data_IF_906371657463
#
_entry.id   IF_906371657463
#
_cell.length_a   1.000
_cell.length_b   1.000
_cell.length_c   1.000
_cell.angle_alpha   90.00
_cell.angle_beta   90.00
_cell.angle_gamma   90.00
#
_symmetry.space_group_name_H-M   'P 1'
#
loop_
_entity.id
_entity.type
_entity.pdbx_description
1 polymer ?
#
# COMPACT_ATOMS: atom_id res chain seq x y z
N UNK A 1 -15.33 6.05 3.39
CA UNK A 1 -13.58 5.57 2.92
C UNK A 1 -14.31 4.19 1.56
N UNK A 2 -13.77 4.15 0.49
CA UNK A 2 -13.78 3.34 -0.79
C UNK A 2 -13.65 1.84 -0.08
N UNK A 3 -13.41 1.53 1.13
CA UNK A 3 -13.23 0.12 1.45
C UNK A 3 -12.17 0.19 2.20
N UNK A 4 -10.59 1.34 1.99
CA UNK A 4 -9.23 1.37 2.68
C UNK A 4 -8.83 1.80 3.76
N UNK A 5 -8.42 1.13 4.75
CA UNK A 5 -7.83 2.15 5.64
C UNK A 5 -6.95 2.68 5.50
N UNK A 6 -6.60 4.60 5.64
CA UNK A 6 -5.76 5.19 5.10
C UNK A 6 -4.86 5.75 5.83
N UNK A 7 -3.91 6.52 5.78
CA UNK A 7 -2.45 6.53 7.12
C UNK A 7 -2.07 5.98 7.82
N UNK A 8 -2.05 4.89 7.21
CA UNK A 8 -1.24 3.56 8.07
C UNK A 8 0.32 4.18 8.04
N UNK A 9 0.82 3.59 9.00
CA UNK A 9 2.50 4.06 8.70
C UNK A 9 3.32 2.70 9.03
N UNK A 10 4.26 2.40 8.55
CA UNK A 10 4.86 1.28 8.71
C UNK A 10 6.24 1.98 8.74
N UNK A 11 7.02 1.67 10.61
CA UNK A 11 7.97 2.45 11.01
C UNK A 11 9.45 1.52 10.09
N UNK A 12 10.03 1.75 9.32
CA UNK A 12 11.08 0.90 8.64
C UNK A 12 12.39 1.14 9.75
N UNK A 13 13.18 0.72 10.31
CA UNK A 13 14.44 1.07 10.81
C UNK A 13 15.18 1.63 9.75
N UNK A 14 15.25 1.63 8.75
CA UNK A 14 16.37 1.63 7.51
C UNK A 14 15.51 2.82 6.64
N UNK A 15 14.59 3.02 6.23
CA UNK A 15 13.82 3.96 5.50
C UNK A 15 13.12 5.04 6.13
N UNK A 16 12.89 4.79 7.79
CA UNK A 16 11.76 5.94 7.98
C UNK A 16 10.47 5.49 8.20
N UNK A 17 9.39 6.46 8.22
CA UNK A 17 8.07 6.14 8.28
C UNK A 17 7.49 6.27 6.99
N UNK A 18 6.68 4.98 6.49
CA UNK A 18 6.28 5.15 5.49
C UNK A 18 4.84 4.95 5.59
N UNK A 19 4.50 6.14 4.84
CA UNK A 19 3.08 6.07 5.09
C UNK A 19 1.65 5.58 3.48
N UNK A 20 1.01 4.95 3.83
CA UNK A 20 0.17 3.58 2.82
C UNK A 20 -1.18 3.74 3.28
N UNK A 21 -2.04 3.40 2.45
CA UNK A 21 -3.45 3.17 2.32
C UNK A 21 -3.38 1.89 2.31
N UNK A 22 -4.49 0.94 3.19
CA UNK A 22 -4.12 -0.33 2.52
C UNK A 22 -6.17 -1.18 2.44
N UNK A 23 -6.40 -1.97 1.83
CA UNK A 23 -7.82 -2.75 1.34
C UNK A 23 -6.84 -4.33 2.01
N UNK A 24 -7.50 -4.38 3.03
CA UNK A 24 -7.74 -6.18 3.43
C UNK A 24 -8.67 -6.44 3.52
N UNK A 25 -8.66 -7.86 2.51
CA UNK A 25 -10.51 -8.38 2.34
C UNK A 25 -11.13 -8.89 3.95
N UNK A 26 -12.30 -8.15 4.30
CA UNK A 26 -13.20 -9.32 5.54
C UNK A 26 -12.49 -10.77 5.61
N UNK A 27 -12.69 -11.23 4.49
CA UNK A 27 -12.44 -12.50 4.36
C UNK A 27 -10.82 -13.34 4.29
N UNK A 28 -10.31 -12.49 4.38
CA UNK A 28 -8.92 -12.74 4.57
C UNK A 28 -7.78 -13.25 6.41
N UNK A 29 -8.29 -14.03 6.32
CA UNK A 29 -7.78 -15.06 7.78
C UNK A 29 -6.20 -15.51 7.70
N UNK A 30 -5.90 -15.41 6.28
CA UNK A 30 -4.46 -15.78 6.30
C UNK A 30 -4.16 -17.61 6.19
N UNK A 31 -5.30 -18.18 6.11
CA UNK A 31 -5.21 -19.52 5.90
C UNK A 31 -4.90 -19.97 4.50
N UNK A 32 -4.78 -19.37 3.22
CA UNK A 32 -4.95 -19.51 2.12
C UNK A 32 -4.05 -17.94 1.37
N UNK A 33 -3.17 -17.98 0.61
CA UNK A 33 -2.06 -16.81 0.10
C UNK A 33 -3.39 -16.12 -0.60
N UNK A 34 -2.82 -15.01 -0.88
CA UNK A 34 -3.75 -13.88 -1.47
C UNK A 34 -2.72 -13.09 -2.15
N UNK A 35 -3.44 -12.77 -3.18
CA UNK A 35 -2.46 -11.68 -4.51
C UNK A 35 -2.16 -10.16 -3.31
N UNK A 36 -0.70 -9.76 -3.63
CA UNK A 36 -0.85 -8.26 -3.05
C UNK A 36 -0.55 -7.53 -4.70
N UNK A 37 -1.31 -6.43 -4.23
CA UNK A 37 -1.23 -5.09 -5.50
C UNK A 37 -0.88 -4.15 -4.89
N UNK A 38 0.56 -3.09 -5.29
CA UNK A 38 0.91 -2.05 -4.63
C UNK A 38 0.84 -0.96 -5.95
N UNK A 39 0.40 -0.13 -5.43
CA UNK A 39 -0.08 1.03 -6.49
C UNK A 39 1.47 1.81 -5.82
N UNK A 40 1.63 2.90 -6.82
CA UNK A 40 2.55 3.62 -6.12
C UNK A 40 2.06 5.11 -7.13
N UNK A 41 2.53 6.05 -6.42
CA UNK A 41 1.77 7.59 -6.32
C UNK A 41 1.95 7.86 -7.48
N UNK A 42 1.20 8.87 -8.26
CA UNK A 42 1.24 9.84 -9.18
C UNK A 42 1.80 11.22 -8.37
N UNK A 43 1.98 12.33 -8.75
CA UNK A 43 2.94 13.36 -8.57
C UNK A 43 1.94 14.27 -7.26
N UNK A 44 0.55 14.22 -7.76
CA UNK A 44 -0.57 14.02 -6.46
C UNK A 44 -1.15 13.42 -5.41
N UNK A 45 -0.04 12.34 -5.23
CA UNK A 45 -0.10 11.27 -4.45
C UNK A 45 1.05 11.32 -3.32
N UNK A 46 1.90 12.43 -3.70
CA UNK A 46 3.26 12.24 -3.01
C UNK A 46 2.76 13.30 -1.11
N UNK A 47 3.17 12.39 -0.30
CA UNK A 47 3.08 12.77 1.27
C UNK A 47 3.33 13.87 1.27
N UNK A 48 3.63 14.81 0.95
CA UNK A 48 4.19 16.56 1.03
C UNK A 48 2.37 17.01 0.26
N UNK A 49 1.73 16.27 -0.63
CA UNK A 49 0.30 17.15 -1.02
C UNK A 49 -0.38 16.63 0.44
N UNK A 50 -0.83 15.89 1.16
CA UNK A 50 -1.26 15.84 2.44
C UNK A 50 -1.68 14.71 2.61
N UNK A 51 -1.86 14.07 3.75
CA UNK A 51 -2.39 12.81 4.40
C UNK A 51 -3.64 12.23 3.67
N UNK A 52 -3.38 11.05 2.92
CA UNK A 52 -4.24 10.10 2.36
C UNK A 52 -4.72 10.95 0.61
N UNK A 53 -3.72 11.41 0.24
CA UNK A 53 -3.81 12.21 -0.83
C UNK A 53 -3.42 10.95 -1.72
N UNK A 54 -2.46 9.79 -1.74
CA UNK A 54 -2.92 8.72 -2.89
C UNK A 54 -3.97 8.06 -3.43
N UNK A 55 -4.88 8.31 -2.29
CA UNK A 55 -6.59 7.77 -2.87
C UNK A 55 -7.39 8.77 -3.95
N UNK A 56 -6.53 9.88 -4.30
CA UNK A 56 -7.30 10.30 -5.02
C UNK A 56 -7.07 9.33 -6.32
N UNK A 57 -6.18 8.70 -6.49
CA UNK A 57 -5.82 7.73 -7.56
C UNK A 57 -6.47 6.81 -7.74
N UNK A 58 -7.54 6.41 -8.81
CA UNK A 58 -8.47 4.74 -8.21
C UNK A 58 -7.84 3.73 -8.33
N UNK A 59 -6.41 3.52 -9.28
CA UNK A 59 -5.86 2.09 -9.30
C UNK A 59 -6.08 1.21 -7.77
N UNK A 60 -6.41 1.57 -6.95
CA UNK A 60 -6.53 0.82 -5.59
C UNK A 60 -7.88 0.64 -5.80
N UNK A 61 -8.81 1.71 -6.16
CA UNK A 61 -10.03 1.21 -5.94
C UNK A 61 -10.71 0.48 -7.14
N UNK A 62 -10.32 0.51 -8.11
CA UNK A 62 -10.45 -0.44 -9.45
C UNK A 62 -9.15 -1.72 -9.05
N UNK A 63 -8.92 -1.60 -8.87
CA UNK A 63 -7.91 -3.66 -8.47
C UNK A 63 -8.84 -3.95 -7.79
N UNK A 64 -9.81 -3.92 -6.60
CA UNK A 64 -10.56 -4.80 -5.29
C UNK A 64 -11.63 -5.09 -6.30
N UNK A 65 -11.67 -4.63 -7.57
CA UNK A 65 -12.70 -5.24 -8.32
C UNK A 65 -12.49 -6.38 -9.25
N UNK A 66 -11.27 -6.87 -9.24
CA UNK A 66 -10.74 -7.29 -10.34
C UNK A 66 -10.24 -8.76 -9.39
N UNK A 67 -10.12 -9.08 -7.72
CA UNK A 67 -9.97 -9.99 -7.67
C UNK A 67 -10.08 -9.86 -5.99
N UNK A 68 -11.11 -10.68 -5.45
CA UNK A 68 -11.72 -11.18 -4.05
C UNK A 68 -10.76 -11.40 -3.22
N UNK A 69 -10.00 -11.87 -3.83
CA UNK A 69 -8.57 -12.34 -3.03
C UNK A 69 -7.38 -11.87 -2.98
N UNK A 70 -7.39 -10.48 -3.14
CA UNK A 70 -6.11 -9.91 -3.05
C UNK A 70 -6.28 -8.36 -1.73
N UNK A 71 -4.98 -8.41 -1.60
CA UNK A 71 -4.91 -7.34 -0.32
C UNK A 71 -4.16 -6.49 -1.26
N UNK A 72 -4.82 -4.95 -0.96
CA UNK A 72 -3.76 -3.66 -2.30
C UNK A 72 -3.19 -2.46 -1.18
N UNK A 73 -2.25 -1.98 -1.75
CA UNK A 73 -1.35 -1.77 -0.41
C UNK A 73 -1.14 0.15 -2.14
N UNK A 74 -1.57 1.36 -1.40
CA UNK A 74 -1.61 2.68 -2.07
C UNK A 74 -0.43 3.28 -1.40
N UNK A 75 0.85 3.12 -1.83
CA UNK A 75 1.56 3.83 -1.52
C UNK A 75 1.64 4.95 -0.96
N UNK A 76 2.04 6.20 -0.36
CA UNK A 76 2.49 7.45 -0.04
C UNK A 76 3.85 8.00 0.25
N UNK A 77 4.60 8.13 -0.96
CA UNK A 77 5.66 8.13 -0.79
C UNK A 77 6.22 9.46 -0.73
N UNK A 78 7.40 10.32 -0.36
CA UNK A 78 8.27 11.38 -0.14
C UNK A 78 8.59 11.97 -1.50
N UNK A 79 8.96 11.31 -2.83
CA UNK A 79 9.76 11.71 -3.85
C UNK A 79 9.24 10.55 -4.64
N UNK A 80 10.22 10.63 -5.72
CA UNK A 80 10.67 9.88 -6.73
C UNK A 80 12.13 9.08 -6.82
N UNK A 81 13.23 9.46 -6.09
CA UNK A 81 14.27 9.19 -5.64
C UNK A 81 14.38 7.80 -5.15
N UNK A 82 15.68 7.08 -5.01
CA UNK A 82 16.12 6.27 -4.67
C UNK A 82 16.25 5.33 -3.16
N UNK A 83 15.71 6.91 -2.39
CA UNK A 83 14.65 6.35 -0.60
C UNK A 83 13.15 6.04 -1.16
N UNK A 84 12.49 6.78 -1.98
CA UNK A 84 10.69 6.47 -1.93
C UNK A 84 11.10 4.75 -2.41
N UNK A 85 12.02 4.49 -3.62
CA UNK A 85 12.28 3.28 -4.41
C UNK A 85 12.44 2.12 -2.86
N UNK A 86 13.14 2.09 -2.31
CA UNK A 86 13.82 1.61 -1.24
C UNK A 86 12.47 1.41 -0.34
N UNK A 87 11.94 2.52 0.35
CA UNK A 87 10.39 2.46 1.07
C UNK A 87 9.40 1.69 0.31
N UNK A 88 8.97 1.82 -0.91
CA UNK A 88 8.20 0.72 -1.75
C UNK A 88 8.68 -1.13 -1.67
N UNK A 89 9.99 -0.86 -1.74
CA UNK A 89 10.77 -2.09 -1.78
C UNK A 89 10.28 -3.24 -0.44
N UNK A 90 10.80 -1.97 1.11
CA UNK A 90 10.48 -2.79 2.41
C UNK A 90 9.28 -2.90 2.99
N UNK A 91 8.02 -1.35 2.26
CA UNK A 91 6.79 -1.73 2.46
C UNK A 91 6.52 -3.25 1.86
N UNK A 92 6.91 -3.63 0.70
CA UNK A 92 6.42 -4.98 -0.33
C UNK A 92 6.87 -6.07 0.75
N UNK A 93 7.91 -5.92 1.15
CA UNK A 93 8.91 -7.36 1.89
C UNK A 93 8.04 -7.67 3.26
N UNK A 94 7.63 -6.36 3.71
CA UNK A 94 7.13 -6.51 5.01
C UNK A 94 5.83 -7.19 4.98
N UNK A 95 4.85 -6.86 4.02
CA UNK A 95 3.87 -7.81 3.85
C UNK A 95 4.04 -8.98 3.27
N UNK A 96 5.29 -9.29 2.64
CA UNK A 96 5.55 -10.76 2.30
C UNK A 96 5.78 -11.65 3.24
N UNK A 97 6.43 -11.20 3.93
CA UNK A 97 6.98 -11.75 5.39
C UNK A 97 5.75 -11.76 6.38
N UNK A 98 4.70 -11.07 6.53
CA UNK A 98 3.40 -11.13 7.59
C UNK A 98 2.44 -11.37 7.51
N UNK A 99 2.09 -11.59 5.80
CA UNK A 99 0.61 -11.92 5.25
C UNK A 99 1.03 -13.22 4.84
N UNK A 100 0.37 -14.34 4.23
CA UNK A 100 -0.09 -15.58 3.79
C UNK A 100 -0.16 -14.80 1.80
N UNK A 101 1.12 -14.29 1.44
CA UNK A 101 0.80 -13.88 0.00
C UNK A 101 1.68 -14.87 -1.04
N UNK A 102 1.18 -14.66 -2.05
CA UNK A 102 1.68 -15.73 -3.13
C UNK A 102 2.25 -14.81 -4.70
#
# INVERSE_FOLDING_TARGET
>A
MRGFINDNVYHSSEYGDIHYSSYIPETYDGSKPYALFVTLPGWEGLYFQGVGANMVEDFGVEAIRYNDEMIVLSTQLNDWGETSANQAIALTEYFLAHYNID
#
